data_IF_021259274230
#
_entry.id   IF_021259274230
#
_cell.length_a   1.000
_cell.length_b   1.000
_cell.length_c   1.000
_cell.angle_alpha   90.00
_cell.angle_beta   90.00
_cell.angle_gamma   90.00
#
_symmetry.space_group_name_H-M   'P 1'
#
loop_
_entity.id
_entity.type
_entity.pdbx_description
1 polymer ?
#
# COMPACT_ATOMS: atom_id res chain seq x y z
N UNK A 1 2.80 55.43 63.03
CA UNK A 1 2.97 54.90 61.68
C UNK A 1 2.59 53.27 60.71
N UNK A 2 1.35 53.79 60.56
CA UNK A 2 0.97 52.67 60.20
C UNK A 2 1.71 52.03 58.60
N UNK A 3 2.28 50.88 58.96
CA UNK A 3 2.91 49.73 57.62
C UNK A 3 1.82 49.18 57.04
N UNK A 4 1.06 50.00 55.56
CA UNK A 4 0.08 49.05 55.07
C UNK A 4 1.17 47.74 54.63
N UNK A 5 0.87 46.08 54.71
CA UNK A 5 1.48 45.53 54.42
C UNK A 5 1.03 45.54 52.84
N UNK A 6 2.33 45.45 52.03
CA UNK A 6 2.39 45.02 50.61
C UNK A 6 1.76 43.54 50.25
N UNK A 7 0.67 43.71 49.32
CA UNK A 7 -0.14 42.71 48.75
C UNK A 7 1.05 41.96 47.73
N UNK A 8 1.39 41.06 48.01
CA UNK A 8 2.35 40.12 47.15
C UNK A 8 0.94 39.57 46.01
N UNK A 9 1.24 40.54 45.08
CA UNK A 9 0.33 39.80 44.04
C UNK A 9 0.92 38.08 43.65
N UNK A 10 0.15 36.98 43.76
CA UNK A 10 0.52 36.38 43.56
C UNK A 10 0.51 35.28 42.07
N UNK A 11 1.72 35.25 41.80
CA UNK A 11 2.04 34.57 40.81
C UNK A 11 0.80 33.26 39.94
N UNK A 12 -0.24 33.78 39.71
CA UNK A 12 -0.83 32.33 39.29
C UNK A 12 -0.33 31.10 38.72
N UNK A 13 -0.38 30.00 38.93
CA UNK A 13 0.14 28.98 38.30
C UNK A 13 -0.28 28.66 37.13
N UNK A 14 0.81 29.12 36.27
CA UNK A 14 0.76 29.01 35.20
C UNK A 14 0.45 27.33 34.54
N UNK A 15 -1.21 27.08 34.36
CA UNK A 15 -1.77 26.21 33.84
C UNK A 15 -0.73 25.11 32.74
N UNK A 16 0.57 24.68 33.13
CA UNK A 16 1.42 23.67 32.56
C UNK A 16 0.65 22.29 31.75
N UNK A 17 -0.70 22.00 31.98
CA UNK A 17 -1.52 21.03 31.80
C UNK A 17 -1.60 21.69 30.07
N UNK A 18 -1.92 22.84 29.53
CA UNK A 18 -2.41 23.30 28.54
C UNK A 18 -1.05 23.03 27.37
N UNK A 19 -0.10 23.25 27.98
CA UNK A 19 0.89 22.80 26.39
C UNK A 19 1.39 21.47 26.21
N UNK A 20 1.01 20.72 27.04
CA UNK A 20 1.20 19.74 26.83
C UNK A 20 -0.10 19.01 26.15
N UNK A 21 -1.36 18.87 26.35
CA UNK A 21 -2.08 18.74 25.00
C UNK A 21 -2.49 18.86 23.94
N UNK A 22 -1.66 20.08 24.52
CA UNK A 22 -1.87 20.51 22.36
C UNK A 22 -0.49 19.79 21.47
N UNK A 23 0.70 19.09 22.22
CA UNK A 23 1.86 18.26 22.29
C UNK A 23 0.80 16.98 21.84
N UNK A 24 0.48 16.59 22.74
CA UNK A 24 -0.08 15.12 22.60
C UNK A 24 -1.06 15.27 21.51
N UNK A 25 -1.99 16.40 21.27
CA UNK A 25 -3.06 16.26 20.23
C UNK A 25 -2.04 16.47 18.62
N UNK A 26 -1.13 17.24 18.92
CA UNK A 26 -0.55 16.99 17.70
C UNK A 26 0.15 15.98 17.15
N UNK A 27 0.64 15.33 18.17
CA UNK A 27 1.29 14.56 17.95
C UNK A 27 0.64 12.96 17.45
N UNK A 28 -1.12 13.05 18.20
CA UNK A 28 -2.36 12.07 17.55
C UNK A 28 -2.41 12.42 16.16
N UNK A 29 -2.59 13.50 15.84
CA UNK A 29 -2.97 14.03 14.45
C UNK A 29 -1.29 13.90 12.91
N UNK A 30 -0.40 13.81 13.82
CA UNK A 30 0.92 13.34 13.00
C UNK A 30 0.64 11.91 13.21
N UNK A 31 0.22 11.15 14.10
CA UNK A 31 0.45 10.10 14.07
C UNK A 31 -0.49 8.97 13.10
N UNK A 32 -1.75 10.10 13.13
CA UNK A 32 -2.79 9.41 12.27
C UNK A 32 -2.80 10.14 10.35
N UNK A 33 -1.96 10.97 10.78
CA UNK A 33 -1.11 11.64 9.10
C UNK A 33 -0.43 9.95 8.21
N UNK A 34 0.54 9.68 9.49
CA UNK A 34 1.10 8.95 9.13
C UNK A 34 0.58 7.18 8.81
N UNK A 35 -0.18 7.05 9.91
CA UNK A 35 -1.24 5.85 9.58
C UNK A 35 -1.99 5.89 8.07
N UNK A 36 -2.82 6.86 7.82
CA UNK A 36 -3.30 6.94 6.19
C UNK A 36 -2.47 6.95 4.95
N UNK A 37 -1.20 7.21 5.17
CA UNK A 37 0.08 7.15 4.44
C UNK A 37 0.40 5.63 4.23
N UNK A 38 0.33 4.70 5.18
CA UNK A 38 0.78 3.32 5.37
C UNK A 38 -0.35 2.90 5.30
N UNK A 39 -1.42 3.11 5.14
CA UNK A 39 -2.94 2.15 4.64
C UNK A 39 -3.02 2.24 3.67
N UNK A 40 -1.97 3.27 2.72
CA UNK A 40 -1.86 2.69 0.92
C UNK A 40 -1.17 1.83 0.33
N UNK A 41 0.01 1.46 1.29
CA UNK A 41 0.97 0.71 1.07
C UNK A 41 1.20 -0.54 1.21
N UNK A 42 -0.32 -0.90 1.34
CA UNK A 42 -0.57 -2.55 1.67
C UNK A 42 0.05 -3.39 0.32
N UNK A 43 0.65 -4.62 1.04
CA UNK A 43 1.06 -5.51 -0.23
C UNK A 43 -0.23 -6.41 -0.71
N UNK A 44 -0.68 -6.02 -2.14
CA UNK A 44 -1.84 -7.23 -2.69
C UNK A 44 -1.56 -8.32 -2.25
N UNK A 45 -1.79 -8.95 -1.54
CA UNK A 45 -1.87 -10.76 -1.64
C UNK A 45 -2.13 -11.03 -2.55
N UNK A 46 -1.49 -11.32 -3.78
CA UNK A 46 -1.69 -12.02 -5.29
C UNK A 46 -2.13 -13.50 -4.99
N UNK A 47 -3.54 -13.65 -5.71
CA UNK A 47 -3.94 -14.71 -5.39
C UNK A 47 -3.41 -15.91 -6.42
N UNK A 48 -2.93 -17.01 -5.85
CA UNK A 48 -1.72 -18.31 -6.53
C UNK A 48 -3.32 -19.01 -7.30
N UNK A 49 -2.76 -19.02 -9.13
CA UNK A 49 -3.46 -19.38 -10.30
C UNK A 49 -2.77 -20.40 -11.26
N UNK A 50 -3.51 -21.65 -11.28
CA UNK A 50 -2.80 -22.56 -12.26
C UNK A 50 -2.12 -21.94 -13.17
N UNK A 51 -1.28 -22.05 -14.15
CA UNK A 51 -0.60 -21.78 -15.16
C UNK A 51 -1.24 -21.90 -16.49
N UNK A 52 -2.13 -23.07 -16.22
CA UNK A 52 -3.11 -22.87 -17.46
C UNK A 52 -4.38 -22.36 -17.67
N UNK A 53 -4.54 -21.64 -16.57
CA UNK A 53 -5.69 -21.64 -16.41
C UNK A 53 -5.48 -19.91 -16.59
N UNK A 54 -4.19 -19.29 -16.50
CA UNK A 54 -3.33 -18.49 -16.88
C UNK A 54 -3.51 -17.91 -18.45
N UNK A 55 -2.92 -19.03 -19.16
CA UNK A 55 -2.96 -19.87 -20.36
C UNK A 55 -4.10 -18.97 -21.22
N UNK A 56 -5.31 -20.04 -21.05
CA UNK A 56 -6.18 -20.26 -21.32
C UNK A 56 -7.24 -18.55 -21.31
N UNK A 57 -7.05 -17.93 -19.93
CA UNK A 57 -8.13 -16.70 -19.98
C UNK A 57 -6.91 -15.58 -20.49
N UNK A 58 -5.76 -15.94 -20.76
CA UNK A 58 -4.84 -15.26 -21.39
C UNK A 58 -5.18 -15.05 -22.97
N UNK A 59 -5.46 -16.14 -23.60
CA UNK A 59 -6.00 -16.20 -25.04
C UNK A 59 -7.46 -15.86 -24.84
N UNK A 60 -8.53 -16.03 -24.02
CA UNK A 60 -9.42 -15.64 -24.15
C UNK A 60 -9.84 -14.05 -23.98
N UNK A 61 -8.54 -13.09 -23.51
CA UNK A 61 -8.78 -12.04 -23.40
C UNK A 61 -9.02 -11.38 -22.23
N UNK A 62 -8.88 -11.91 -21.14
CA UNK A 62 -9.62 -11.68 -19.71
C UNK A 62 -8.44 -11.64 -18.70
N UNK A 63 -7.24 -11.15 -19.98
CA UNK A 63 -5.94 -10.78 -19.56
C UNK A 63 -5.01 -9.35 -19.85
N UNK A 64 -4.90 -8.55 -19.52
CA UNK A 64 -4.39 -7.33 -19.41
C UNK A 64 -2.95 -7.65 -19.85
N UNK A 65 -2.42 -7.97 -19.07
CA UNK A 65 -0.70 -7.67 -18.76
C UNK A 65 -0.41 -9.05 -17.83
N UNK A 66 0.64 -9.25 -18.31
CA UNK A 66 1.91 -10.76 -17.43
C UNK A 66 2.66 -10.16 -17.45
N UNK A 67 3.38 -9.87 -16.13
CA UNK A 67 4.71 -9.47 -15.60
C UNK A 67 5.51 -10.96 -15.11
N UNK A 68 6.86 -11.53 -16.13
CA UNK A 68 7.60 -12.33 -15.90
C UNK A 68 8.76 -12.28 -15.50
N UNK A 69 9.18 -12.39 -13.85
CA UNK A 69 10.07 -12.08 -12.87
C UNK A 69 10.69 -14.11 -12.91
N UNK A 70 11.41 -14.04 -13.72
CA UNK A 70 11.93 -15.61 -13.77
C UNK A 70 11.36 -16.93 -13.71
N UNK A 71 10.77 -17.61 -12.72
CA UNK A 71 10.10 -18.45 -12.58
C UNK A 71 8.70 -18.00 -12.47
N UNK A 72 8.79 -16.61 -11.61
CA UNK A 72 7.30 -16.34 -11.32
C UNK A 72 6.35 -15.54 -12.18
N UNK A 73 4.62 -15.15 -12.23
CA UNK A 73 4.13 -14.66 -13.47
C UNK A 73 3.32 -13.64 -12.17
N UNK A 74 3.00 -12.43 -12.41
CA UNK A 74 2.29 -11.66 -11.69
C UNK A 74 1.23 -11.11 -12.56
N UNK A 75 0.30 -11.10 -12.59
CA UNK A 75 -1.02 -11.15 -13.29
C UNK A 75 -1.98 -9.85 -13.46
N UNK A 76 -2.54 -8.98 -13.95
CA UNK A 76 -3.28 -7.99 -14.43
C UNK A 76 -4.25 -8.77 -14.81
N UNK A 77 -5.31 -8.94 -14.66
CA UNK A 77 -6.49 -8.90 -15.31
C UNK A 77 -7.42 -8.00 -16.00
N UNK A 78 -8.01 -8.08 -17.06
CA UNK A 78 -8.49 -6.71 -17.93
C UNK A 78 -9.16 -5.82 -17.23
N UNK A 79 -9.57 -4.41 -17.37
CA UNK A 79 -9.79 -4.06 -16.60
C UNK A 79 -9.36 -3.30 -14.95
N UNK A 80 -8.46 -4.06 -14.47
CA UNK A 80 -7.44 -3.64 -13.66
C UNK A 80 -6.45 -2.77 -14.23
N UNK A 81 -6.02 -2.29 -12.92
CA UNK A 81 -4.73 -1.19 -13.11
C UNK A 81 -3.25 -1.51 -12.13
N UNK A 82 -3.58 -2.61 -11.51
CA UNK A 82 -2.86 -3.14 -10.75
C UNK A 82 -2.79 -5.08 -10.54
N UNK A 83 -2.02 -5.54 -10.24
CA UNK A 83 -1.66 -7.08 -10.03
C UNK A 83 -2.57 -7.49 -9.32
N UNK A 84 -3.11 -8.31 -9.10
CA UNK A 84 -4.44 -9.51 -8.33
C UNK A 84 -4.08 -11.13 -8.48
N UNK A 85 -3.39 -11.46 -9.22
CA UNK A 85 -3.34 -13.32 -9.04
C UNK A 85 -1.79 -13.21 -9.57
N UNK A 86 -0.94 -14.02 -9.21
CA UNK A 86 0.41 -14.93 -9.39
C UNK A 86 0.53 -16.25 -10.13
N UNK A 87 1.30 -16.37 -11.18
CA UNK A 87 1.28 -18.71 -10.99
C UNK A 87 3.06 -18.70 -11.17
N UNK A 88 3.09 -19.71 -11.80
CA UNK A 88 4.62 -19.98 -12.10
C UNK A 88 4.74 -21.03 -13.39
N UNK A 89 5.52 -20.35 -14.18
CA UNK A 89 6.00 -20.89 -15.89
C UNK A 89 7.57 -22.14 -15.22
N UNK A 90 7.62 -22.80 -16.43
CA UNK A 90 8.42 -23.47 -16.76
C UNK A 90 9.78 -22.62 -17.17
N UNK A 91 11.04 -22.40 -16.38
CA UNK A 91 11.82 -21.71 -16.40
C UNK A 91 12.47 -21.86 -17.68
N UNK A 92 12.51 -22.98 -18.53
CA UNK A 92 13.27 -22.90 -19.78
C UNK A 92 12.50 -22.66 -21.30
N UNK A 93 11.54 -22.35 -20.77
CA UNK A 93 10.75 -21.57 -22.00
C UNK A 93 9.49 -20.85 -21.98
N UNK A 94 9.76 -19.97 -23.26
CA UNK A 94 8.28 -18.76 -23.34
C UNK A 94 7.10 -18.99 -23.17
N UNK A 95 6.48 -17.89 -22.59
CA UNK A 95 5.31 -18.23 -22.71
C UNK A 95 4.27 -18.79 -24.01
N UNK A 96 4.90 -18.14 -24.92
CA UNK A 96 4.35 -18.01 -26.26
C UNK A 96 4.13 -19.83 -26.89
N UNK A 97 5.64 -20.33 -26.48
CA UNK A 97 5.79 -21.96 -26.87
C UNK A 97 5.22 -22.34 -26.01
N UNK A 98 4.60 -22.12 -25.04
CA UNK A 98 3.60 -22.68 -23.81
C UNK A 98 2.56 -22.62 -23.70
N UNK A 99 2.11 -22.30 -25.25
CA UNK A 99 0.30 -21.71 -25.98
C UNK A 99 -0.20 -20.22 -25.38
N UNK A 100 0.35 -19.82 -25.22
CA UNK A 100 -0.21 -18.34 -24.80
C UNK A 100 -0.16 -17.83 -27.05
N UNK A 101 -0.89 -17.54 -27.25
CA UNK A 101 -1.51 -17.33 -28.69
C UNK A 101 -2.05 -15.76 -29.03
N UNK A 102 -2.49 -15.31 -28.07
CA UNK A 102 -3.07 -13.89 -27.91
C UNK A 102 -1.96 -12.98 -27.96
N UNK A 103 -1.72 -11.54 -28.56
CA UNK A 103 -0.83 -10.54 -28.99
C UNK A 103 -1.31 -9.55 -28.20
N UNK A 104 -2.41 -9.09 -27.60
CA UNK A 104 -3.06 -7.79 -27.48
C UNK A 104 -2.40 -7.97 -25.73
N UNK A 105 -2.20 -9.19 -25.18
CA UNK A 105 -2.01 -9.24 -23.57
C UNK A 105 -0.50 -9.18 -23.88
N UNK A 106 -0.43 -7.81 -23.02
CA UNK A 106 0.92 -7.33 -23.00
C UNK A 106 2.07 -8.28 -21.74
N UNK A 107 2.83 -8.62 -22.56
CA UNK A 107 3.91 -9.80 -21.78
C UNK A 107 5.10 -8.57 -21.53
N UNK A 108 5.98 -8.51 -20.34
CA UNK A 108 6.68 -7.76 -19.36
C UNK A 108 7.96 -8.90 -19.03
N UNK A 109 9.09 -8.65 -19.18
CA UNK A 109 10.16 -9.78 -19.08
C UNK A 109 10.97 -9.22 -18.21
#
# INVERSE_FOLDING_TARGET
MDKKPFRKVGKKPGNKNKGIKNIIFVLILLAFGVALLASTNQPSKLENVPFNDVINRANNGEIKRIEVTGPELVITKQGEDTPSQESRKEISSSLYEQGLTNREVEVVV
#
